data_IF_135871257081
#
_entry.id   IF_135871257081
#
_cell.length_a   1.000
_cell.length_b   1.000
_cell.length_c   1.000
_cell.angle_alpha   90.00
_cell.angle_beta   90.00
_cell.angle_gamma   90.00
#
_symmetry.space_group_name_H-M   'P 1'
#
loop_
_entity.id
_entity.type
_entity.pdbx_description
1 polymer ?
#
# COMPACT_ATOMS: atom_id res chain seq x y z
N UNK A 1 -15.55 47.56 -12.74
CA UNK A 1 -14.56 47.11 -12.29
C UNK A 1 -14.12 46.88 -11.13
N UNK A 2 -14.53 47.58 -9.90
CA UNK A 2 -14.69 46.54 -8.55
C UNK A 2 -15.47 45.58 -8.35
N UNK A 3 -16.42 45.41 -8.69
CA UNK A 3 -17.61 44.32 -8.70
C UNK A 3 -17.38 43.61 -9.93
N UNK A 4 -16.24 43.39 -10.54
CA UNK A 4 -15.94 42.49 -12.06
C UNK A 4 -15.04 41.47 -11.33
N UNK A 5 -13.90 42.54 -10.47
CA UNK A 5 -13.27 41.85 -9.70
C UNK A 5 -13.60 40.60 -8.38
N UNK A 6 -14.60 40.98 -7.93
CA UNK A 6 -14.96 40.32 -7.11
C UNK A 6 -15.82 38.80 -7.46
N UNK A 7 -16.42 39.14 -8.60
CA UNK A 7 -17.11 37.87 -9.50
C UNK A 7 -16.07 37.41 -10.03
N UNK A 8 -15.07 37.37 -9.86
CA UNK A 8 -13.97 36.98 -10.89
C UNK A 8 -13.17 36.15 -9.34
N UNK A 9 -13.13 36.94 -8.62
CA UNK A 9 -11.91 35.93 -7.21
C UNK A 9 -13.31 35.04 -6.77
N UNK A 10 -14.24 35.28 -6.59
CA UNK A 10 -15.28 34.42 -6.20
C UNK A 10 -15.39 32.78 -7.23
N UNK A 11 -15.11 32.81 -8.14
CA UNK A 11 -15.34 32.30 -9.54
C UNK A 11 -13.63 31.41 -9.52
N UNK A 12 -12.61 31.76 -8.97
CA UNK A 12 -11.61 31.51 -9.09
C UNK A 12 -11.61 30.45 -7.62
N UNK A 13 -11.73 30.82 -6.73
CA UNK A 13 -12.73 30.06 -5.28
C UNK A 13 -13.36 28.78 -5.85
N UNK A 14 -14.72 28.68 -6.34
CA UNK A 14 -14.97 27.95 -6.62
C UNK A 14 -14.21 26.92 -7.47
N UNK A 15 -13.44 27.05 -8.51
CA UNK A 15 -12.94 26.49 -9.43
C UNK A 15 -11.91 25.53 -8.48
N UNK A 16 -10.67 26.44 -7.45
CA UNK A 16 -10.47 25.64 -6.73
C UNK A 16 -10.93 24.72 -5.98
N UNK A 17 -12.11 24.72 -5.47
CA UNK A 17 -12.96 23.60 -4.37
C UNK A 17 -13.52 22.49 -5.29
N UNK A 18 -13.22 22.84 -6.96
CA UNK A 18 -13.82 21.72 -7.45
C UNK A 18 -13.02 21.05 -8.01
N UNK A 19 -11.51 21.30 -8.11
CA UNK A 19 -10.46 20.72 -8.44
C UNK A 19 -9.74 19.70 -7.40
N UNK A 20 -9.94 20.52 -5.92
CA UNK A 20 -9.60 19.62 -4.91
C UNK A 20 -10.69 18.30 -4.71
N UNK A 21 -11.27 18.55 -4.77
CA UNK A 21 -13.20 17.46 -5.24
C UNK A 21 -12.75 16.54 -6.38
N UNK A 22 -12.45 17.22 -7.56
CA UNK A 22 -11.87 15.92 -8.32
C UNK A 22 -10.49 15.50 -8.18
N UNK A 23 -9.38 16.28 -8.16
CA UNK A 23 -8.38 15.16 -7.08
C UNK A 23 -8.64 13.73 -6.10
N UNK A 24 -9.60 14.63 -4.99
CA UNK A 24 -9.89 13.54 -4.41
C UNK A 24 -10.72 12.45 -5.02
N UNK A 25 -11.47 12.82 -5.41
CA UNK A 25 -12.74 11.59 -6.84
C UNK A 25 -11.70 10.87 -7.11
N UNK A 26 -10.28 11.33 -7.86
CA UNK A 26 -9.92 10.75 -8.83
C UNK A 26 -8.75 9.64 -7.94
N UNK A 27 -8.39 10.14 -6.67
CA UNK A 27 -7.45 8.92 -5.99
C UNK A 27 -8.85 8.33 -5.09
N UNK A 28 -9.68 8.81 -5.23
CA UNK A 28 -10.91 7.02 -4.50
C UNK A 28 -11.06 6.28 -5.76
N UNK A 29 -11.42 6.47 -6.83
CA UNK A 29 -11.63 6.28 -8.63
C UNK A 29 -10.25 5.27 -8.68
N UNK A 30 -9.00 6.00 -8.58
CA UNK A 30 -7.96 4.96 -8.52
C UNK A 30 -7.62 3.86 -7.49
N UNK A 31 -8.23 4.40 -6.39
CA UNK A 31 -8.31 3.19 -5.42
C UNK A 31 -9.25 2.10 -5.93
N UNK A 32 -10.84 2.32 -5.97
CA UNK A 32 -11.58 1.57 -6.32
C UNK A 32 -11.19 0.31 -8.29
N UNK A 33 -10.51 0.80 -8.76
CA UNK A 33 -10.12 0.64 -10.03
C UNK A 33 -8.61 -0.15 -10.19
N UNK A 34 -7.85 0.19 -8.93
CA UNK A 34 -7.01 -0.73 -8.92
C UNK A 34 -6.92 -1.90 -8.15
N UNK A 35 -8.12 -1.87 -7.36
CA UNK A 35 -7.76 -3.17 -6.72
C UNK A 35 -8.07 -4.78 -7.11
N UNK A 36 -8.55 -5.13 -8.22
CA UNK A 36 -8.43 -6.67 -8.61
C UNK A 36 -7.12 -6.67 -9.65
N UNK A 37 -6.46 -5.78 -10.62
CA UNK A 37 -5.82 -5.37 -11.18
C UNK A 37 -4.20 -4.97 -10.67
N UNK A 38 -3.86 -4.43 -9.63
CA UNK A 38 -2.57 -4.53 -8.80
C UNK A 38 -2.89 -5.55 -7.46
N UNK A 39 -3.77 -5.95 -7.10
CA UNK A 39 -3.55 -7.42 -5.66
C UNK A 39 -3.52 -8.25 -6.48
N UNK A 40 -4.27 -8.80 -7.78
CA UNK A 40 -3.92 -10.31 -8.05
C UNK A 40 -2.64 -10.58 -8.53
N UNK A 41 -1.90 -9.60 -9.37
CA UNK A 41 -0.45 -10.31 -9.78
C UNK A 41 0.51 -10.19 -8.19
N UNK A 42 0.25 -9.19 -7.63
CA UNK A 42 1.27 -8.96 -6.72
C UNK A 42 1.23 -10.43 -5.17
N UNK A 43 -0.25 -10.45 -5.27
CA UNK A 43 -0.47 -11.55 -4.23
C UNK A 43 -0.30 -13.04 -4.40
N UNK A 44 -0.05 -13.13 -6.43
CA UNK A 44 0.12 -14.19 -6.80
C UNK A 44 1.97 -14.71 -7.11
N UNK A 45 2.28 -13.45 -7.05
CA UNK A 45 3.95 -13.13 -7.08
C UNK A 45 4.48 -13.42 -5.49
N UNK A 46 3.92 -12.42 -5.13
CA UNK A 46 4.31 -12.44 -3.27
C UNK A 46 4.07 -14.33 -2.61
N UNK A 47 2.78 -15.01 -2.69
CA UNK A 47 2.95 -15.80 -2.57
C UNK A 47 3.63 -17.14 -3.02
N UNK A 48 3.41 -17.06 -4.02
CA UNK A 48 5.29 -17.79 -4.90
C UNK A 48 6.14 -18.03 -4.27
N UNK A 49 6.91 -16.60 -3.67
CA UNK A 49 7.96 -16.25 -3.03
C UNK A 49 7.78 -17.02 -1.70
N UNK A 50 6.49 -16.81 -0.76
CA UNK A 50 6.32 -17.27 0.46
C UNK A 50 6.59 -18.71 0.68
N UNK A 51 5.88 -19.64 -0.59
CA UNK A 51 5.93 -20.98 -0.89
C UNK A 51 7.34 -21.36 -1.02
N UNK A 52 7.63 -20.81 -1.83
CA UNK A 52 9.29 -21.03 -2.33
C UNK A 52 10.70 -20.91 -0.94
N UNK A 53 10.21 -19.94 -0.21
CA UNK A 53 10.76 -19.76 0.93
C UNK A 53 10.50 -20.47 2.30
N UNK A 54 9.78 -21.27 2.03
CA UNK A 54 8.73 -22.39 3.47
C UNK A 54 8.43 -20.92 4.27
N UNK A 55 7.79 -20.38 3.73
CA UNK A 55 6.58 -19.29 4.70
C UNK A 55 5.38 -19.37 4.26
N UNK A 56 4.74 -19.60 5.82
CA UNK A 56 3.49 -19.63 5.80
C UNK A 56 2.58 -18.54 5.05
N UNK A 57 1.65 -18.35 4.33
CA UNK A 57 1.22 -17.60 2.92
C UNK A 57 0.60 -16.20 3.90
N UNK A 58 -0.30 -16.55 4.63
CA UNK A 58 -1.60 -15.23 5.07
C UNK A 58 -0.90 -14.32 5.95
N UNK A 59 -0.40 -14.39 7.32
CA UNK A 59 0.20 -13.96 7.91
C UNK A 59 1.43 -12.62 8.07
N UNK A 60 1.84 -12.75 7.11
CA UNK A 60 3.32 -12.63 7.09
C UNK A 60 3.13 -10.75 5.75
N UNK A 61 2.24 -10.98 4.86
CA UNK A 61 2.30 -10.18 3.93
C UNK A 61 1.99 -8.51 4.09
N UNK A 62 1.24 -8.61 5.20
CA UNK A 62 0.50 -7.27 6.08
C UNK A 62 1.80 -6.56 6.73
N UNK A 63 2.51 -7.69 7.75
CA UNK A 63 3.73 -7.25 8.37
C UNK A 63 4.90 -6.72 7.57
N UNK A 64 5.15 -7.28 6.41
CA UNK A 64 6.21 -6.63 5.74
C UNK A 64 5.66 -5.35 4.89
N UNK A 65 4.40 -5.39 4.66
CA UNK A 65 4.04 -3.82 4.01
C UNK A 65 3.92 -2.91 4.86
N UNK A 66 3.66 -3.45 6.27
CA UNK A 66 3.72 -2.12 7.09
C UNK A 66 5.12 -1.60 7.58
N UNK A 67 6.38 -3.10 7.53
CA UNK A 67 7.63 -2.23 8.09
C UNK A 67 8.16 -1.67 6.60
N UNK A 68 7.50 -1.81 5.09
CA UNK A 68 7.97 -0.99 4.30
C UNK A 68 7.44 0.36 4.22
N UNK A 69 6.42 0.53 4.67
CA UNK A 69 5.62 1.49 5.07
C UNK A 69 6.47 2.04 5.83
N UNK A 70 6.48 1.91 7.13
CA UNK A 70 7.23 2.55 8.19
C UNK A 70 9.18 3.09 7.54
N UNK A 71 9.31 1.91 7.00
CA UNK A 71 10.70 2.33 6.57
C UNK A 71 11.07 3.39 5.38
N UNK A 72 10.07 3.40 4.15
CA UNK A 72 9.97 4.29 3.54
C UNK A 72 9.71 5.66 4.21
N UNK A 73 8.66 6.27 5.42
CA UNK A 73 8.49 7.19 6.13
C UNK A 73 9.63 7.30 7.18
N UNK A 74 11.45 6.88 6.98
CA UNK A 74 12.18 7.03 7.60
C UNK A 74 12.05 6.73 9.21
N UNK A 75 11.09 5.98 9.42
CA UNK A 75 10.74 5.58 11.15
C UNK A 75 11.43 4.32 11.35
N UNK A 76 11.65 4.04 12.68
CA UNK A 76 11.92 2.87 13.25
C UNK A 76 11.07 1.58 12.72
N UNK A 77 11.86 0.42 12.04
CA UNK A 77 10.83 -0.93 12.03
C UNK A 77 10.61 -1.63 13.28
N UNK A 78 9.69 -1.78 14.09
CA UNK A 78 9.28 -2.28 14.94
C UNK A 78 9.33 -3.34 15.79
N UNK A 79 9.28 -4.40 14.70
CA UNK A 79 9.34 -5.44 14.37
C UNK A 79 10.86 -5.95 13.53
N UNK A 80 11.95 -6.32 14.44
CA UNK A 80 13.29 -7.08 14.22
C UNK A 80 12.36 -8.76 13.55
N UNK A 81 13.68 -8.76 12.44
CA UNK A 81 13.46 -10.16 12.21
C UNK A 81 13.91 -11.51 13.12
N UNK A 82 14.33 -10.90 13.95
CA UNK A 82 14.92 -11.76 15.08
C UNK A 82 13.16 -11.87 16.05
N UNK A 83 12.62 -10.76 16.34
CA UNK A 83 11.16 -11.28 17.08
C UNK A 83 10.19 -11.95 16.29
N UNK A 84 10.27 -11.62 15.11
CA UNK A 84 9.39 -12.98 13.85
C UNK A 84 9.86 -14.29 14.25
N UNK A 85 11.14 -14.08 13.96
CA UNK A 85 11.77 -15.78 13.91
C UNK A 85 11.03 -16.38 15.33
N UNK A 86 11.15 -15.35 16.53
CA UNK A 86 11.24 -16.28 17.80
C UNK A 86 9.55 -17.03 18.11
N UNK A 87 8.45 -16.05 17.06
CA UNK A 87 7.33 -16.65 17.42
C UNK A 87 7.26 -17.36 16.53
N UNK A 88 7.52 -17.17 15.30
CA UNK A 88 7.49 -18.02 14.29
C UNK A 88 8.74 -19.54 13.93
N UNK A 89 9.34 -20.43 14.90
CA UNK A 89 10.90 -21.04 15.10
C UNK A 89 10.57 -21.91 13.77
N UNK A 90 9.85 -22.41 12.59
CA UNK A 90 9.67 -23.05 12.00
C UNK A 90 9.97 -22.21 10.47
N UNK A 91 10.08 -20.91 10.62
CA UNK A 91 10.70 -20.33 9.36
C UNK A 91 11.49 -20.05 9.09
N UNK A 92 12.27 -19.72 8.28
CA UNK A 92 13.64 -19.31 7.79
C UNK A 92 13.71 -17.45 7.50
N UNK A 93 12.48 -16.57 7.77
CA UNK A 93 12.52 -15.07 7.53
C UNK A 93 13.82 -14.90 7.76
N UNK A 94 14.00 -14.24 7.14
CA UNK A 94 15.49 -13.36 7.20
C UNK A 94 15.10 -11.68 6.27
N UNK A 95 16.04 -11.06 6.26
CA UNK A 95 16.74 -9.81 5.62
C UNK A 95 16.34 -9.75 4.62
N UNK A 96 17.33 -11.01 3.75
CA UNK A 96 16.94 -10.92 2.51
C UNK A 96 15.76 -11.26 1.57
N UNK A 97 15.13 -12.41 2.42
CA UNK A 97 13.43 -12.53 2.27
C UNK A 97 12.33 -10.84 2.49
N UNK A 98 12.68 -10.48 3.85
CA UNK A 98 12.46 -8.95 4.02
C UNK A 98 12.70 -8.40 2.27
N UNK A 99 13.81 -8.39 1.97
CA UNK A 99 14.26 -7.00 0.95
C UNK A 99 13.51 -7.76 -0.46
N UNK A 100 14.08 -8.78 -0.33
CA UNK A 100 13.12 -9.25 -1.79
C UNK A 100 11.39 -9.38 -2.08
N UNK A 101 11.09 -9.38 -1.07
CA UNK A 101 9.42 -8.83 -1.07
C UNK A 101 9.26 -7.46 -1.49
N UNK A 102 10.32 -6.88 -0.69
CA UNK A 102 10.25 -5.11 -0.95
C UNK A 102 10.61 -5.17 -2.18
N UNK A 103 11.50 -5.75 -3.06
CA UNK A 103 11.61 -5.59 -4.57
C UNK A 103 10.23 -5.89 -5.25
N UNK A 104 10.20 -6.86 -4.59
CA UNK A 104 8.26 -6.89 -5.75
C UNK A 104 7.19 -5.98 -5.79
N UNK A 105 7.43 -5.36 -4.29
CA UNK A 105 6.57 -4.09 -4.05
C UNK A 105 7.09 -3.15 -4.95
N UNK A 106 8.33 -2.93 -5.08
CA UNK A 106 8.95 -1.60 -6.12
C UNK A 106 8.94 -2.18 -7.41
N UNK A 107 8.92 -3.35 -8.14
CA UNK A 107 8.48 -3.86 -9.55
C UNK A 107 7.25 -3.41 -9.49
N UNK A 108 6.42 -4.06 -8.98
CA UNK A 108 4.48 -3.59 -9.28
C UNK A 108 4.22 -1.96 -8.91
N UNK A 109 4.79 -1.44 -8.26
CA UNK A 109 4.42 0.10 -8.48
C UNK A 109 5.39 0.87 -9.52
N UNK A 110 6.51 0.63 -9.89
CA UNK A 110 6.84 0.87 -11.52
C UNK A 110 6.00 0.27 -12.52
N UNK A 111 5.39 -0.76 -12.66
CA UNK A 111 4.64 -1.65 -13.53
C UNK A 111 3.40 -1.02 -13.67
N UNK A 112 3.03 -0.24 -12.35
CA UNK A 112 1.35 0.13 -12.16
C UNK A 112 1.40 1.97 -12.22
N UNK A 113 2.75 2.20 -12.39
CA UNK A 113 2.61 3.87 -12.22
C UNK A 113 2.02 4.54 -11.03
N UNK A 114 2.34 3.80 -9.62
CA UNK A 114 1.46 4.54 -8.83
C UNK A 114 3.03 4.45 -7.68
N UNK A 115 2.67 5.88 -6.55
CA UNK A 115 3.39 5.92 -5.80
C UNK A 115 3.70 4.73 -4.68
N UNK A 116 4.80 4.35 -4.11
CA UNK A 116 5.50 3.48 -3.41
C UNK A 116 4.52 3.17 -1.79
N UNK A 117 4.02 4.43 -1.49
CA UNK A 117 3.59 4.64 -0.19
C UNK A 117 1.89 4.46 -0.53
N UNK A 118 1.54 4.70 -1.38
CA UNK A 118 0.09 5.04 -1.72
C UNK A 118 -0.42 3.55 -2.24
N UNK A 119 0.71 2.41 -2.72
CA UNK A 119 0.18 1.21 -3.06
C UNK A 119 0.56 0.37 -1.64
N UNK A 120 1.42 0.84 -0.91
CA UNK A 120 1.88 0.09 0.44
C UNK A 120 0.04 0.17 0.89
N UNK A 121 -0.16 1.46 1.26
CA UNK A 121 -1.52 1.65 2.05
C UNK A 121 -2.41 1.13 1.53
N UNK A 122 -3.04 0.96 0.15
CA UNK A 122 -4.12 -0.12 -0.66
C UNK A 122 -3.80 -1.48 -0.44
N UNK A 123 -2.61 -2.09 -0.28
CA UNK A 123 -2.04 -3.20 0.27
C UNK A 123 -2.94 -3.85 1.37
N UNK A 124 -2.32 -2.48 2.41
CA UNK A 124 -2.66 -2.60 3.97
C UNK A 124 -4.19 -2.50 4.46
N UNK A 125 -4.88 -1.74 3.58
CA UNK A 125 -6.03 -1.45 3.70
C UNK A 125 -6.80 -2.73 3.21
N UNK A 126 -6.56 -3.49 2.29
CA UNK A 126 -6.98 -4.50 1.81
C UNK A 126 -6.84 -5.91 2.35
N UNK A 127 -5.94 -6.01 3.62
CA UNK A 127 -6.24 -7.05 3.95
C UNK A 127 -6.58 -7.11 5.40
N UNK A 128 -6.89 -5.95 6.13
CA UNK A 128 -7.78 -5.21 6.82
C UNK A 128 -9.05 -5.69 6.97
N UNK A 129 -9.43 -5.07 5.45
CA UNK A 129 -10.65 -5.70 4.94
C UNK A 129 -10.95 -7.55 4.85
N UNK A 130 -10.20 -8.09 4.19
CA UNK A 130 -9.99 -9.14 4.38
C UNK A 130 -10.43 -10.23 5.46
N UNK A 131 -9.64 -9.69 6.40
CA UNK A 131 -9.04 -10.06 8.02
C UNK A 131 -11.05 -9.95 8.63
N UNK A 132 -11.72 -8.89 8.33
CA UNK A 132 -12.23 -8.43 9.30
C UNK A 132 -13.48 -9.15 8.74
N UNK A 133 -13.51 -9.94 7.60
CA UNK A 133 -14.56 -10.42 6.62
C UNK A 133 -14.30 -12.37 7.37
N UNK A 134 -13.51 -12.32 7.65
CA UNK A 134 -13.04 -13.54 7.76
C UNK A 134 -13.46 -14.49 9.70
N UNK A 135 -13.42 -13.11 10.63
CA UNK A 135 -14.08 -13.33 11.78
C UNK A 135 -14.98 -12.95 12.17
N UNK A 136 -16.23 -12.60 11.19
CA UNK A 136 -17.44 -12.45 10.92
C UNK A 136 -18.80 -13.68 10.54
#
# INVERSE_FOLDING_TARGET
>A
MKNDIVHLENRIEGLENHIECLENDRIETKKLRAIPELLTPFVKENRTMMINQHVPDCYYSKSIMNACLLRSQGQSIPWEVADFNRDNRQTNFDINIFNDSELIIKHQTDSLRINYNTLLEFLLDKMDCNEAEHDT
#
